data_IF_853254633822
#
_entry.id   IF_853254633822
#
_cell.length_a   1.000
_cell.length_b   1.000
_cell.length_c   1.000
_cell.angle_alpha   90.00
_cell.angle_beta   90.00
_cell.angle_gamma   90.00
#
_symmetry.space_group_name_H-M   'P 1'
#
loop_
_entity.id
_entity.type
_entity.pdbx_description
1 polymer ?
#
# COMPACT_ATOMS: atom_id res chain seq x y z
N UNK A 1 6.27 3.50 -7.33
CA UNK A 1 6.58 2.42 -5.93
C UNK A 1 4.75 1.93 -6.05
N UNK A 2 5.12 0.82 -4.96
CA UNK A 2 4.09 -0.75 -5.33
C UNK A 2 4.28 -0.85 -4.26
N UNK A 3 2.88 -0.83 -3.56
CA UNK A 3 2.12 -1.29 -2.82
C UNK A 3 1.53 -2.70 -2.76
N UNK A 4 1.87 -3.46 -1.64
CA UNK A 4 1.32 -5.07 -1.30
C UNK A 4 0.60 -5.21 -0.25
N UNK A 5 -1.03 -5.63 -0.28
CA UNK A 5 -1.80 -6.45 0.51
C UNK A 5 -1.65 -7.93 0.46
N UNK A 6 -0.75 -8.20 1.89
CA UNK A 6 -0.38 -9.61 2.32
C UNK A 6 0.18 -10.28 0.81
N UNK A 7 1.66 -9.47 0.50
CA UNK A 7 2.40 -9.90 -0.04
C UNK A 7 1.64 -10.25 -1.45
N UNK A 8 0.56 -9.72 -1.91
CA UNK A 8 0.05 -9.53 -3.29
C UNK A 8 0.37 -7.78 -3.64
N UNK A 9 0.40 -7.95 -4.80
CA UNK A 9 0.66 -6.35 -5.29
C UNK A 9 -1.05 -5.86 -5.00
N UNK A 10 -1.27 -4.14 -4.81
CA UNK A 10 -2.56 -3.94 -4.30
C UNK A 10 -2.89 -2.97 -6.02
N UNK A 11 -4.14 -3.16 -6.82
CA UNK A 11 -4.59 -3.14 -7.90
C UNK A 11 -5.42 -2.11 -7.23
N UNK A 12 -5.25 -1.04 -8.08
CA UNK A 12 -6.57 0.53 -7.88
C UNK A 12 -8.02 -0.40 -8.51
N UNK A 13 -8.97 -0.56 -6.97
CA UNK A 13 -10.23 -1.09 -7.23
C UNK A 13 -10.87 -0.17 -6.30
N UNK A 14 -12.48 -0.51 -6.12
CA UNK A 14 -12.97 -0.05 -5.57
C UNK A 14 -13.16 -0.35 -3.66
N UNK A 15 -12.11 -1.07 -3.31
CA UNK A 15 -12.08 -1.08 -1.97
C UNK A 15 -10.85 -0.88 -1.44
N UNK A 16 -9.73 -0.43 -2.79
CA UNK A 16 -8.29 -0.19 -2.31
C UNK A 16 -8.00 0.61 -3.49
N UNK A 17 -7.23 1.86 -3.09
CA UNK A 17 -7.57 3.17 -4.01
C UNK A 17 -5.92 3.98 -3.75
N UNK A 18 -4.81 3.48 -5.10
CA UNK A 18 -3.63 4.46 -4.62
C UNK A 18 -3.71 5.51 -5.37
N UNK A 19 -3.11 6.59 -4.66
CA UNK A 19 -3.54 7.88 -4.97
C UNK A 19 -1.45 8.65 -4.22
N UNK A 20 -1.67 9.59 -5.56
CA UNK A 20 -0.14 10.52 -5.57
C UNK A 20 -0.40 11.67 -5.11
N UNK A 21 -0.20 12.35 -4.07
CA UNK A 21 -0.41 14.10 -3.30
C UNK A 21 1.03 14.16 -3.58
N UNK A 22 1.36 14.94 -4.80
CA UNK A 22 3.06 15.68 -5.16
C UNK A 22 3.88 14.81 -4.93
N UNK A 23 4.49 14.55 -3.06
CA UNK A 23 5.59 13.82 -3.42
C UNK A 23 5.08 12.50 -2.47
N UNK A 24 3.98 12.28 -1.94
CA UNK A 24 3.51 11.90 -1.41
C UNK A 24 2.49 10.33 -1.52
N UNK A 25 3.07 9.69 -1.30
CA UNK A 25 1.97 8.26 -1.80
C UNK A 25 0.93 8.03 -0.93
N UNK A 26 -0.34 7.45 -1.37
CA UNK A 26 -1.54 7.21 -0.27
C UNK A 26 -2.34 6.23 -0.87
N UNK A 27 -2.70 5.44 0.40
CA UNK A 27 -4.06 4.52 -0.04
C UNK A 27 -4.84 4.45 0.88
N UNK A 28 -5.80 5.03 -0.13
CA UNK A 28 -7.01 4.49 0.79
C UNK A 28 -7.99 3.05 0.86
N UNK A 29 -8.62 2.82 1.99
CA UNK A 29 -8.85 1.45 2.40
C UNK A 29 -10.08 1.99 2.81
N UNK A 30 -11.57 1.57 1.87
CA UNK A 30 -12.47 1.86 2.33
C UNK A 30 -13.77 0.67 2.12
N UNK A 31 -13.37 -0.91 1.69
CA UNK A 31 -13.80 -2.24 1.62
C UNK A 31 -12.93 -3.49 2.68
N UNK A 32 -11.54 -3.21 2.68
CA UNK A 32 -11.16 -4.19 3.47
C UNK A 32 -11.85 -4.32 4.63
N UNK A 33 -12.26 -5.76 5.56
CA UNK A 33 -12.84 -6.63 6.62
C UNK A 33 -12.05 -7.52 7.21
N UNK A 34 -10.80 -7.66 6.51
CA UNK A 34 -9.76 -8.60 6.60
C UNK A 34 -8.25 -7.64 7.07
N UNK A 35 -8.17 -7.97 8.68
CA UNK A 35 -6.86 -7.59 9.12
C UNK A 35 -5.39 -8.02 8.30
N UNK A 36 -4.47 -7.53 8.08
CA UNK A 36 -3.51 -7.81 7.05
C UNK A 36 -2.24 -6.98 7.03
N UNK A 37 -1.62 -7.22 6.15
CA UNK A 37 0.15 -6.39 6.14
C UNK A 37 0.02 -5.79 5.02
N UNK A 38 0.18 -4.28 4.90
CA UNK A 38 0.33 -3.74 3.98
C UNK A 38 1.72 -3.16 4.04
N UNK A 39 2.30 -3.14 2.54
CA UNK A 39 3.66 -2.70 2.37
C UNK A 39 4.08 -2.18 1.65
N UNK A 40 4.86 -0.52 1.27
CA UNK A 40 5.17 0.19 0.13
C UNK A 40 6.39 -0.28 -0.25
N UNK A 41 6.89 -0.09 -1.31
CA UNK A 41 8.35 -0.79 -2.12
C UNK A 41 8.17 0.49 -2.96
N UNK A 42 9.37 1.15 -2.35
CA UNK A 42 9.92 2.24 -3.33
C UNK A 42 11.63 1.95 -3.68
N UNK A 43 11.84 1.82 -5.26
CA UNK A 43 12.83 1.38 -5.48
C UNK A 43 13.23 2.40 -7.00
N UNK A 44 14.50 2.82 -6.73
CA UNK A 44 15.44 3.87 -7.88
C UNK A 44 16.51 3.47 -7.68
N UNK A 45 17.17 4.53 -8.87
CA UNK A 45 18.76 3.97 -9.18
C UNK A 45 19.33 3.80 -7.83
N UNK A 46 19.51 4.51 -6.87
CA UNK A 46 19.85 4.99 -5.92
C UNK A 46 19.60 4.09 -4.45
N UNK A 47 18.66 3.25 -4.03
CA UNK A 47 18.32 2.37 -3.93
C UNK A 47 17.50 1.93 -3.64
N UNK A 48 16.66 0.62 -2.81
CA UNK A 48 15.27 0.44 -2.08
C UNK A 48 14.91 0.67 -1.17
N UNK A 49 13.93 1.19 -0.46
CA UNK A 49 12.87 1.19 0.87
C UNK A 49 11.72 0.69 0.57
N UNK A 50 11.63 0.16 1.77
CA UNK A 50 9.95 -0.86 2.06
C UNK A 50 9.74 -0.40 3.50
N UNK A 51 8.70 -0.04 3.73
CA UNK A 51 7.37 0.49 4.43
C UNK A 51 6.65 -0.87 4.35
N UNK A 52 6.02 -0.95 6.10
CA UNK A 52 5.43 -2.29 6.29
C UNK A 52 4.59 -1.87 7.57
N UNK A 53 3.27 -1.72 7.64
CA UNK A 53 1.85 -1.35 8.55
C UNK A 53 1.29 -2.53 8.59
N UNK A 54 0.60 -3.00 9.60
CA UNK A 54 -0.50 -3.89 9.39
C UNK A 54 -1.81 -3.30 9.82
N UNK A 55 -3.05 -3.88 9.30
CA UNK A 55 -3.84 -3.39 9.06
C UNK A 55 -4.95 -4.36 9.75
N UNK A 56 -5.30 -3.77 11.11
CA UNK A 56 -6.19 -4.08 12.02
C UNK A 56 -7.66 -3.90 12.07
N UNK A 57 -8.35 -4.96 11.61
CA UNK A 57 -9.86 -4.47 11.80
C UNK A 57 -10.45 -5.24 13.62
N UNK A 58 -11.20 -4.01 13.86
CA UNK A 58 -11.54 -4.11 14.98
C UNK A 58 -13.11 -4.89 15.55
#
# INVERSE_FOLDING_TARGET
ITWLFNGKPIINGKDLRISVDGNCQRLDISGIRDAGSISCHAENIAGSAICTTRLETG
#
